data_IF_838751257318
#
_entry.id   IF_838751257318
#
_cell.length_a   1.000
_cell.length_b   1.000
_cell.length_c   1.000
_cell.angle_alpha   90.00
_cell.angle_beta   90.00
_cell.angle_gamma   90.00
#
_symmetry.space_group_name_H-M   'P 1'
#
loop_
_entity.id
_entity.type
_entity.pdbx_description
1 polymer ?
#
# COMPACT_ATOMS: atom_id res chain seq x y z
N UNK A 1 -7.26 -10.49 -13.14
CA UNK A 1 -8.17 -8.90 -13.34
C UNK A 1 -7.74 -8.05 -12.37
N UNK A 2 -8.22 -6.61 -13.29
CA UNK A 2 -7.68 -5.48 -13.03
C UNK A 2 -9.09 -4.35 -13.15
N UNK A 3 -9.18 -3.27 -12.02
CA UNK A 3 -10.15 -2.78 -12.04
C UNK A 3 -9.76 -1.50 -11.18
N UNK A 4 -11.18 -0.90 -12.14
CA UNK A 4 -10.49 1.45 -11.26
C UNK A 4 -11.83 1.24 -10.22
N UNK A 5 -11.85 1.86 -9.42
CA UNK A 5 -12.39 2.17 -8.05
C UNK A 5 -12.30 3.30 -7.51
N UNK A 6 -13.29 4.46 -7.84
CA UNK A 6 -13.52 5.70 -7.06
C UNK A 6 -14.28 5.74 -5.45
N UNK A 7 -13.05 5.68 -4.13
CA UNK A 7 -14.12 5.77 -3.57
C UNK A 7 -13.68 7.11 -2.78
N UNK A 8 -14.55 7.96 -1.88
CA UNK A 8 -14.36 8.89 -1.33
C UNK A 8 -13.51 9.81 -1.61
N UNK A 9 -14.10 10.39 -3.40
CA UNK A 9 -12.90 11.45 -3.97
C UNK A 9 -11.82 10.49 -4.47
N UNK A 10 -11.64 9.32 -3.59
CA UNK A 10 -9.92 9.10 -4.61
C UNK A 10 -10.03 7.75 -4.79
N UNK A 11 -8.82 7.68 -6.30
CA UNK A 11 -9.07 6.92 -7.35
C UNK A 11 -8.29 5.82 -6.34
N UNK A 12 -8.67 4.59 -6.72
CA UNK A 12 -8.06 3.00 -6.36
C UNK A 12 -7.97 2.63 -7.78
N UNK A 13 -7.00 1.64 -7.83
CA UNK A 13 -6.76 0.77 -9.01
C UNK A 13 -6.21 -0.47 -8.42
N UNK A 14 -7.35 -1.51 -8.19
CA UNK A 14 -7.13 -2.89 -8.09
C UNK A 14 -6.88 -3.81 -8.64
N UNK A 15 -5.55 -4.94 -8.34
CA UNK A 15 -5.22 -5.85 -9.40
C UNK A 15 -5.33 -6.95 -8.67
N UNK A 16 -6.43 -8.18 -9.57
CA UNK A 16 -5.49 -9.68 -9.06
C UNK A 16 -4.94 -10.44 -9.62
N UNK A 17 -4.03 -9.93 -11.15
CA UNK A 17 -3.48 -10.11 -11.86
C UNK A 17 -2.04 -10.60 -11.46
N UNK A 18 -1.13 -11.58 -11.67
CA UNK A 18 -0.34 -12.26 -10.83
C UNK A 18 0.70 -11.51 -11.69
N UNK A 19 0.48 -11.30 -12.95
CA UNK A 19 1.87 -10.41 -13.81
C UNK A 19 2.18 -9.50 -13.41
N UNK A 20 1.26 -8.64 -12.79
CA UNK A 20 0.61 -7.14 -12.11
C UNK A 20 1.74 -7.21 -10.98
N UNK A 21 0.61 -8.07 -10.07
CA UNK A 21 1.09 -8.50 -8.07
C UNK A 21 3.03 -8.65 -8.57
N UNK A 22 3.03 -9.39 -9.42
CA UNK A 22 4.60 -9.70 -8.96
C UNK A 22 5.72 -8.23 -9.46
N UNK A 23 5.07 -7.59 -10.55
CA UNK A 23 5.79 -6.43 -11.30
C UNK A 23 5.46 -5.35 -9.72
N UNK A 24 4.82 -5.07 -9.32
CA UNK A 24 4.35 -4.61 -7.57
C UNK A 24 5.36 -4.91 -6.65
N UNK A 25 5.24 -5.90 -6.25
CA UNK A 25 5.88 -5.91 -5.34
C UNK A 25 7.47 -6.58 -5.34
N UNK A 26 7.86 -6.62 -6.93
CA UNK A 26 9.36 -7.80 -7.06
C UNK A 26 10.04 -6.13 -7.61
N UNK A 27 9.52 -5.33 -8.18
CA UNK A 27 10.26 -3.96 -8.76
C UNK A 27 9.88 -2.89 -8.68
N UNK A 28 8.90 -2.72 -8.48
CA UNK A 28 7.96 -0.95 -8.09
C UNK A 28 7.62 -1.03 -6.65
N UNK A 29 8.22 -1.78 -5.74
CA UNK A 29 7.91 -1.85 -4.05
C UNK A 29 7.92 -0.73 -3.66
N UNK A 30 9.15 0.35 -4.07
CA UNK A 30 9.44 1.82 -3.28
C UNK A 30 8.47 3.06 -3.41
N UNK A 31 7.70 2.47 -5.41
CA UNK A 31 6.97 3.51 -5.60
C UNK A 31 5.33 3.28 -5.42
N UNK A 32 5.28 2.18 -4.88
CA UNK A 32 3.41 1.49 -4.28
C UNK A 32 3.92 1.45 -2.97
N UNK A 33 4.10 2.58 -1.64
CA UNK A 33 3.78 2.34 -0.22
C UNK A 33 2.49 2.78 -0.10
N UNK A 34 1.77 2.35 0.73
CA UNK A 34 0.74 2.79 0.92
C UNK A 34 0.50 4.32 1.42
N UNK A 35 1.47 4.61 1.70
CA UNK A 35 1.12 6.50 1.76
C UNK A 35 0.52 6.78 3.27
N UNK A 36 0.90 8.45 3.32
CA UNK A 36 0.92 9.43 4.56
C UNK A 36 -1.05 9.11 4.95
N UNK A 37 -1.98 8.38 3.98
CA UNK A 37 -2.99 8.96 4.30
C UNK A 37 -3.44 7.52 4.58
N UNK A 38 -2.86 6.30 4.44
CA UNK A 38 -3.41 4.99 4.58
C UNK A 38 -2.51 4.93 6.23
N UNK A 39 -1.28 5.08 6.49
CA UNK A 39 -0.57 5.55 7.72
C UNK A 39 -1.85 6.76 8.45
N UNK A 40 -1.94 7.41 8.37
CA UNK A 40 -3.11 8.29 9.39
C UNK A 40 -4.38 7.45 9.92
N UNK A 41 -4.80 7.13 8.46
CA UNK A 41 -6.49 6.33 8.63
C UNK A 41 -6.01 5.19 9.56
N UNK A 42 -5.10 4.25 9.66
CA UNK A 42 -5.15 3.17 10.30
C UNK A 42 -3.70 3.61 11.80
N UNK A 43 -3.33 4.17 11.68
CA UNK A 43 -2.81 4.77 12.63
C UNK A 43 -3.44 4.48 14.21
N UNK A 44 -5.18 4.95 14.02
CA UNK A 44 -5.62 5.22 15.49
C UNK A 44 -6.34 3.85 15.78
N UNK A 45 -6.50 3.27 14.33
CA UNK A 45 -7.24 1.95 14.57
C UNK A 45 -6.29 0.93 15.14
N UNK A 46 -5.16 0.51 14.65
CA UNK A 46 -4.08 -0.32 15.02
C UNK A 46 -2.76 0.02 15.01
N UNK A 47 -2.53 1.37 15.32
CA UNK A 47 -1.10 1.81 15.98
C UNK A 47 -0.40 1.77 14.59
N UNK A 48 1.12 1.75 15.35
CA UNK A 48 2.13 2.52 14.24
C UNK A 48 3.30 0.70 14.11
N UNK A 49 2.57 -0.19 13.08
CA UNK A 49 3.67 -1.34 13.08
C UNK A 49 3.54 -1.48 11.78
N UNK A 50 4.07 -2.52 11.40
CA UNK A 50 5.00 -3.36 10.18
C UNK A 50 3.37 -3.17 9.31
N UNK A 51 2.02 -2.97 9.65
CA UNK A 51 0.81 -3.20 8.79
C UNK A 51 0.78 -1.50 8.02
N UNK A 52 0.96 -0.88 9.01
CA UNK A 52 0.85 0.73 9.00
C UNK A 52 2.14 1.53 8.31
N UNK A 53 3.20 0.99 8.95
CA UNK A 53 4.70 1.59 7.92
C UNK A 53 4.56 0.90 6.86
N UNK A 54 5.96 1.94 6.24
CA UNK A 54 5.60 1.94 4.74
C UNK A 54 7.50 2.45 4.77
N UNK A 55 8.50 2.10 3.37
CA UNK A 55 10.02 2.05 3.04
C UNK A 55 10.48 1.84 4.46
N UNK A 56 11.85 2.92 4.76
CA UNK A 56 12.36 2.49 5.46
C UNK A 56 12.37 1.84 6.64
N UNK A 57 10.88 2.20 7.63
CA UNK A 57 10.61 2.19 8.79
C UNK A 57 10.16 0.57 8.41
N UNK A 58 9.31 0.42 7.71
CA UNK A 58 8.79 -1.20 7.49
C UNK A 58 10.24 -2.34 7.38
N UNK A 59 10.82 -1.82 6.43
CA UNK A 59 12.56 -2.37 6.71
C UNK A 59 13.24 -2.62 8.14
N UNK A 60 13.46 -1.58 8.38
CA UNK A 60 13.91 -0.98 10.21
C UNK A 60 13.10 -2.14 11.17
N UNK A 61 11.67 -2.37 10.93
CA UNK A 61 10.62 -3.25 11.60
C UNK A 61 11.15 -4.82 11.53
N UNK A 62 11.90 -5.29 10.91
CA UNK A 62 12.36 -6.95 10.51
C UNK A 62 13.69 -7.25 11.54
#
# INVERSE_FOLDING_TARGET
>A
MTFEVRRMGIRYVVTADPVSIKALLGTQFDDFGKGDRFLRDWKDIIGHNVFTTDGKAWHDAR
#
